data_IF_741330169181
#
_entry.id   IF_741330169181
#
_cell.length_a   1.000
_cell.length_b   1.000
_cell.length_c   1.000
_cell.angle_alpha   90.00
_cell.angle_beta   90.00
_cell.angle_gamma   90.00
#
_symmetry.space_group_name_H-M   'P 1'
#
loop_
_entity.id
_entity.type
_entity.pdbx_description
1 polymer ?
#
# COMPACT_ATOMS: atom_id res chain seq x y z
N UNK A 1 40.92 15.18 38.09
CA UNK A 1 40.01 15.33 36.80
C UNK A 1 39.16 13.98 36.61
N UNK A 2 37.88 14.32 36.61
CA UNK A 2 37.28 12.69 36.45
C UNK A 2 35.79 13.22 36.63
N UNK A 3 35.02 14.05 36.24
CA UNK A 3 33.97 14.25 36.00
C UNK A 3 33.19 15.18 34.25
N UNK A 4 34.32 15.14 33.52
CA UNK A 4 33.67 15.64 32.21
C UNK A 4 33.67 14.90 30.81
N UNK A 5 33.65 13.20 31.63
CA UNK A 5 33.39 12.85 29.89
C UNK A 5 32.21 12.23 29.90
N UNK A 6 31.38 12.59 30.88
CA UNK A 6 29.52 11.72 30.61
C UNK A 6 29.39 12.70 30.07
N UNK A 7 29.05 14.06 29.76
CA UNK A 7 28.18 14.81 29.18
C UNK A 7 28.19 14.76 27.45
N UNK A 8 29.57 14.09 27.14
CA UNK A 8 29.75 14.08 25.48
C UNK A 8 29.01 13.18 24.86
N UNK A 9 29.22 11.70 25.47
CA UNK A 9 28.26 10.78 25.10
C UNK A 9 26.70 10.71 24.66
N UNK A 10 26.20 11.34 25.83
CA UNK A 10 24.57 11.94 26.11
C UNK A 10 24.25 12.38 24.99
N UNK A 11 24.76 13.45 24.18
CA UNK A 11 24.56 14.31 22.95
C UNK A 11 24.43 13.74 21.70
N UNK A 12 25.23 12.80 21.57
CA UNK A 12 25.20 12.26 20.40
C UNK A 12 23.88 10.73 19.48
N UNK A 13 23.01 11.16 20.75
CA UNK A 13 22.09 10.07 20.82
C UNK A 13 20.81 10.48 19.81
N UNK A 14 20.83 11.64 19.45
CA UNK A 14 19.40 12.66 19.04
C UNK A 14 19.55 12.67 17.39
N UNK A 15 20.28 12.40 16.66
CA UNK A 15 20.51 12.77 15.47
C UNK A 15 20.25 11.52 14.86
N UNK A 16 18.94 11.18 14.91
CA UNK A 16 18.00 10.49 14.40
C UNK A 16 17.20 10.84 13.65
N UNK A 17 17.85 10.45 11.83
CA UNK A 17 17.75 10.89 10.74
C UNK A 17 15.87 11.07 10.57
N UNK A 18 15.84 12.27 10.71
CA UNK A 18 14.45 12.56 9.53
C UNK A 18 14.77 12.50 7.84
N UNK A 19 14.95 11.61 7.51
CA UNK A 19 15.37 10.97 6.25
C UNK A 19 14.29 11.11 6.09
N UNK A 20 13.30 12.40 5.64
CA UNK A 20 12.11 12.65 4.45
C UNK A 20 12.45 12.35 3.07
N UNK A 21 12.33 11.25 2.92
CA UNK A 21 12.26 10.52 1.74
C UNK A 21 10.94 11.03 1.10
N UNK A 22 11.04 12.05 0.08
CA UNK A 22 10.37 12.65 -0.48
C UNK A 22 10.02 11.87 -1.82
N UNK A 23 9.05 10.43 -1.44
CA UNK A 23 9.51 9.23 -2.61
C UNK A 23 8.29 10.29 -3.65
N UNK A 24 9.15 10.14 -5.40
CA UNK A 24 7.91 10.25 -6.28
C UNK A 24 6.69 9.46 -6.02
N UNK A 25 5.52 10.24 -6.22
CA UNK A 25 4.44 9.40 -6.47
C UNK A 25 4.98 8.15 -7.58
N UNK A 26 4.22 7.15 -7.51
CA UNK A 26 4.60 6.34 -9.13
C UNK A 26 3.09 5.49 -8.78
N UNK A 27 2.91 4.82 -10.43
CA UNK A 27 1.93 3.63 -10.24
C UNK A 27 2.25 2.61 -11.08
N UNK A 28 2.05 1.72 -10.32
CA UNK A 28 1.74 0.53 -10.79
C UNK A 28 0.65 0.12 -11.52
N UNK A 29 0.97 -0.84 -12.63
CA UNK A 29 -0.40 -1.04 -13.22
C UNK A 29 -0.28 -2.87 -13.82
N UNK A 30 -1.22 -3.17 -13.21
CA UNK A 30 -1.65 -5.07 -13.80
C UNK A 30 -2.79 -4.95 -14.31
N UNK A 31 -2.55 -5.66 -15.07
CA UNK A 31 -3.52 -6.22 -16.26
C UNK A 31 -3.73 -7.15 -16.53
N UNK A 32 -5.34 -7.99 -16.72
CA UNK A 32 -5.39 -9.42 -16.76
C UNK A 32 -6.89 -9.94 -17.53
N UNK A 33 -6.63 -9.84 -18.62
CA UNK A 33 -7.82 -9.90 -19.28
C UNK A 33 -8.71 -8.58 -19.32
N UNK A 34 -10.32 -8.84 -18.53
CA UNK A 34 -10.95 -7.92 -18.29
C UNK A 34 -10.42 -7.13 -17.29
N UNK A 35 -9.83 -7.55 -16.54
CA UNK A 35 -9.35 -6.79 -15.14
C UNK A 35 -7.81 -5.63 -15.06
N UNK A 36 -8.36 -4.41 -14.82
CA UNK A 36 -6.75 -3.28 -14.76
C UNK A 36 -7.20 -3.20 -13.53
N UNK A 37 -5.96 -3.14 -13.12
CA UNK A 37 -5.53 -2.75 -11.57
C UNK A 37 -4.58 -1.57 -11.12
N UNK A 38 -4.48 -0.24 -11.02
CA UNK A 38 -3.73 0.36 -10.54
C UNK A 38 -3.65 1.02 -9.54
N UNK A 39 -2.34 1.05 -9.19
CA UNK A 39 -1.70 1.83 -7.61
C UNK A 39 -1.00 2.52 -7.63
N UNK A 40 -1.50 3.99 -7.19
CA UNK A 40 -0.44 4.77 -6.36
C UNK A 40 0.47 4.43 -5.43
N UNK A 41 1.63 4.32 -5.35
CA UNK A 41 2.22 4.35 -4.28
C UNK A 41 3.78 5.51 -4.71
N UNK A 42 4.11 5.76 -2.97
CA UNK A 42 5.52 6.11 -3.23
C UNK A 42 6.97 5.48 -3.04
N UNK A 43 6.51 4.12 -2.20
CA UNK A 43 7.60 3.56 -1.59
C UNK A 43 7.34 1.77 -1.47
N UNK A 44 6.24 1.67 -1.54
CA UNK A 44 5.97 0.16 -2.12
C UNK A 44 7.00 -0.67 -2.81
N UNK A 45 7.66 -1.89 -2.57
CA UNK A 45 8.09 -2.49 -2.91
C UNK A 45 7.69 -3.66 -4.32
N UNK A 46 7.97 -4.39 -5.16
CA UNK A 46 7.56 -5.28 -6.19
C UNK A 46 6.47 -6.28 -5.41
N UNK A 47 7.09 -7.43 -4.28
CA UNK A 47 6.44 -7.95 -3.66
C UNK A 47 5.32 -7.47 -2.90
N UNK A 48 5.26 -6.14 -2.23
CA UNK A 48 4.25 -5.68 -1.40
C UNK A 48 3.36 -5.21 -2.62
N UNK A 49 3.55 -4.71 -3.65
CA UNK A 49 2.71 -4.50 -5.17
C UNK A 49 1.57 -5.93 -5.13
N UNK A 50 2.78 -6.78 -5.54
CA UNK A 50 2.08 -8.13 -5.80
C UNK A 50 1.18 -9.12 -4.58
N UNK A 51 1.74 -8.67 -3.25
CA UNK A 51 0.50 -9.02 -2.47
C UNK A 51 -0.43 -7.89 -2.52
N UNK A 52 -0.76 -6.78 -2.71
CA UNK A 52 -1.66 -5.95 -3.04
C UNK A 52 -2.21 -6.25 -3.83
N UNK A 53 -2.19 -6.56 -5.18
CA UNK A 53 -3.29 -7.10 -6.45
C UNK A 53 -3.58 -8.71 -6.24
N UNK A 54 -2.97 -9.42 -4.91
CA UNK A 54 -3.48 -10.65 -4.55
C UNK A 54 -4.82 -10.80 -3.64
N UNK A 55 -4.79 -9.47 -2.49
CA UNK A 55 -5.31 -8.86 -1.70
C UNK A 55 -6.83 -8.95 -2.46
N UNK A 56 -6.27 -7.30 -3.57
CA UNK A 56 -7.44 -7.14 -3.98
C UNK A 56 -8.69 -7.89 -5.27
N UNK A 57 -7.70 -8.92 -5.85
CA UNK A 57 -8.42 -9.99 -6.46
C UNK A 57 -9.50 -11.35 -5.76
N UNK A 58 -8.59 -11.40 -4.59
CA UNK A 58 -9.28 -12.87 -4.05
C UNK A 58 -9.09 -12.74 -2.47
N UNK A 59 -9.38 -11.75 -2.24
CA UNK A 59 -9.88 -11.18 -0.26
C UNK A 59 -8.13 -11.73 0.57
N UNK A 60 -8.28 -11.66 1.62
CA UNK A 60 -8.00 -11.99 2.84
C UNK A 60 -7.87 -13.39 2.81
N UNK A 61 -6.31 -14.31 3.10
CA UNK A 61 -6.38 -15.25 2.73
C UNK A 61 -6.74 -16.53 3.99
N UNK A 62 -6.79 -15.19 5.51
CA UNK A 62 -7.71 -15.58 6.49
C UNK A 62 -6.45 -16.10 7.42
N UNK A 63 -5.10 -16.26 6.43
CA UNK A 63 -3.89 -16.85 7.54
C UNK A 63 -3.32 -15.62 8.04
N UNK A 64 -3.32 -15.49 9.19
CA UNK A 64 -2.71 -14.10 10.07
C UNK A 64 -1.69 -14.32 11.13
N UNK A 65 0.17 -14.30 10.56
CA UNK A 65 0.95 -14.92 11.41
C UNK A 65 1.10 -12.99 12.16
N UNK A 66 0.66 -13.66 13.75
CA UNK A 66 0.98 -12.80 14.54
C UNK A 66 2.45 -12.37 14.73
N UNK A 67 2.96 -11.27 14.27
CA UNK A 67 4.23 -11.09 14.68
C UNK A 67 4.62 -10.31 15.68
N UNK A 68 5.82 -11.08 16.61
CA UNK A 68 6.40 -10.27 17.47
C UNK A 68 6.98 -9.08 17.49
N UNK A 69 7.67 -8.72 16.64
CA UNK A 69 7.66 -6.83 16.17
C UNK A 69 6.58 -6.15 16.24
N UNK A 70 5.48 -6.52 15.74
CA UNK A 70 4.51 -5.72 15.73
C UNK A 70 4.04 -5.76 17.46
N UNK A 71 3.85 -6.51 18.11
CA UNK A 71 3.67 -6.50 19.06
C UNK A 71 4.77 -5.40 19.85
N UNK A 72 5.94 -5.61 19.73
CA UNK A 72 6.87 -5.04 20.95
C UNK A 72 7.25 -3.80 20.29
N UNK A 73 6.53 -3.09 18.91
CA UNK A 73 7.07 -1.89 18.35
C UNK A 73 6.05 -0.99 17.25
N UNK A 74 4.40 -1.42 17.86
CA UNK A 74 3.24 -1.37 17.29
C UNK A 74 3.47 -1.77 15.41
N UNK A 75 2.42 -1.51 15.02
CA UNK A 75 2.62 -1.50 13.33
C UNK A 75 2.96 -0.23 12.84
N UNK A 76 3.81 -0.37 11.48
CA UNK A 76 4.31 0.01 10.72
C UNK A 76 3.34 0.04 9.73
N UNK A 77 2.19 1.00 9.61
CA UNK A 77 1.44 0.73 8.79
C UNK A 77 1.91 1.88 7.20
N UNK A 78 1.94 1.19 6.19
CA UNK A 78 2.05 1.94 4.94
C UNK A 78 0.89 1.74 4.54
N UNK A 79 -0.09 3.03 3.74
CA UNK A 79 -0.67 3.39 2.93
C UNK A 79 -0.94 3.98 1.35
N UNK A 80 -1.91 3.16 0.65
CA UNK A 80 -1.48 3.92 -0.97
C UNK A 80 -3.00 4.32 -1.40
N UNK A 81 -3.20 4.40 -2.39
CA UNK A 81 -4.57 4.48 -3.54
C UNK A 81 -4.56 2.82 -4.32
N UNK A 82 -5.59 2.41 -4.35
CA UNK A 82 -5.83 1.49 -5.14
C UNK A 82 -7.16 1.58 -6.29
N UNK A 83 -7.36 1.27 -7.45
CA UNK A 83 -8.26 1.24 -7.94
C UNK A 83 -8.36 0.12 -9.26
N UNK A 84 -9.33 -0.71 -9.28
CA UNK A 84 -10.01 -1.74 -9.76
C UNK A 84 -10.89 -1.19 -10.97
N UNK A 85 -9.96 -1.35 -12.32
CA UNK A 85 -11.42 -1.53 -13.75
C UNK A 85 -11.61 -2.96 -13.87
N UNK A 86 -13.12 -3.07 -13.82
CA UNK A 86 -13.66 -3.79 -14.44
C UNK A 86 -14.06 -3.33 -16.16
N UNK A 87 -13.04 -4.15 -17.05
CA UNK A 87 -13.46 -3.61 -18.45
C UNK A 87 -14.50 -4.59 -18.96
N UNK A 88 -15.97 -4.29 -19.82
CA UNK A 88 -16.37 -4.97 -20.84
C UNK A 88 -17.53 -5.48 -19.91
N UNK A 89 -18.17 -4.85 -18.33
CA UNK A 89 -19.45 -4.91 -17.63
C UNK A 89 -20.46 -4.82 -17.90
N UNK A 90 -21.13 -3.68 -18.83
CA UNK A 90 -21.85 -3.73 -19.41
C UNK A 90 -22.06 -3.95 -21.21
N UNK A 91 -23.39 -4.91 -21.62
CA UNK A 91 -23.61 -4.63 -23.04
C UNK A 91 -23.90 -3.69 -23.61
N UNK A 92 -24.12 -2.36 -23.01
CA UNK A 92 -24.17 -1.04 -23.24
C UNK A 92 -23.65 -0.04 -22.84
N UNK A 93 -22.96 1.49 -23.13
CA UNK A 93 -22.28 2.02 -22.34
C UNK A 93 -23.14 2.79 -21.24
N UNK A 94 -22.51 3.04 -20.07
CA UNK A 94 -20.96 2.77 -19.78
C UNK A 94 -20.86 1.13 -19.70
N UNK A 95 -19.42 1.00 -20.54
CA UNK A 95 -18.86 -0.59 -20.49
C UNK A 95 -17.88 -0.70 -19.28
N UNK A 96 -17.19 0.43 -18.41
CA UNK A 96 -16.59 -0.01 -17.74
C UNK A 96 -17.19 0.21 -15.77
N UNK A 97 -17.12 -0.41 -14.99
CA UNK A 97 -16.60 -0.33 -13.46
C UNK A 97 -15.23 -0.06 -13.12
N UNK A 98 -15.06 1.02 -12.48
CA UNK A 98 -14.07 1.26 -11.45
C UNK A 98 -14.43 1.80 -9.96
N UNK A 99 -13.59 0.45 -9.48
CA UNK A 99 -14.01 0.72 -7.72
C UNK A 99 -12.83 1.50 -7.44
N UNK A 100 -12.38 2.54 -6.25
CA UNK A 100 -11.58 2.75 -5.82
C UNK A 100 -11.10 2.18 -4.62
N UNK A 101 -10.00 2.12 -3.82
CA UNK A 101 -9.61 1.46 -2.70
C UNK A 101 -8.11 2.19 -2.17
N UNK A 102 -8.87 2.51 -0.46
CA UNK A 102 -7.96 3.10 0.36
C UNK A 102 -7.26 1.65 0.91
N UNK A 103 -5.58 1.52 0.31
CA UNK A 103 -4.97 0.16 0.94
C UNK A 103 -4.00 0.40 2.13
N UNK A 104 -3.97 -0.01 2.86
CA UNK A 104 -3.49 -0.62 4.37
C UNK A 104 -2.61 -1.52 4.23
N UNK A 105 -1.38 -1.56 4.23
CA UNK A 105 -0.61 -2.68 5.02
C UNK A 105 0.86 -2.49 5.73
N UNK A 106 1.13 -3.12 7.07
CA UNK A 106 2.12 -3.40 7.74
C UNK A 106 3.13 -3.89 6.84
N UNK A 107 4.45 -3.30 6.94
CA UNK A 107 6.08 -3.57 6.50
C UNK A 107 6.68 -4.78 7.34
N UNK A 108 5.68 -5.17 8.84
CA UNK A 108 5.88 -5.77 9.40
C UNK A 108 5.57 -7.14 9.96
N UNK A 109 4.56 -7.19 9.37
CA UNK A 109 3.76 -9.00 9.59
C UNK A 109 2.72 -8.35 8.32
N UNK A 110 2.08 -9.68 8.05
CA UNK A 110 0.68 -9.68 6.94
C UNK A 110 -0.38 -9.05 7.42
N UNK A 111 -0.41 -8.01 8.32
CA UNK A 111 -1.76 -6.77 8.16
C UNK A 111 -1.54 -6.51 6.56
N UNK A 112 -2.88 -7.03 6.45
CA UNK A 112 -3.33 -6.18 4.75
C UNK A 112 -4.45 -5.69 5.06
N UNK A 113 -5.44 -4.81 4.41
CA UNK A 113 -6.59 -4.14 4.27
C UNK A 113 -7.18 -3.30 3.24
N UNK A 114 -8.30 -3.39 3.09
CA UNK A 114 -8.18 -2.46 1.57
C UNK A 114 -9.94 -2.05 1.78
N UNK A 115 -10.02 -0.73 1.88
CA UNK A 115 -11.57 -0.51 2.42
C UNK A 115 -11.70 0.46 1.06
N UNK A 116 -13.16 -0.21 0.16
CA UNK A 116 -13.83 0.54 -1.04
C UNK A 116 -14.22 1.96 -0.23
N UNK A 117 -14.09 2.74 -1.48
CA UNK A 117 -14.30 4.31 -1.26
C UNK A 117 -15.26 4.66 -1.81
N UNK A 118 -14.98 4.37 -3.00
CA UNK A 118 -16.48 4.68 -4.17
C UNK A 118 -16.63 3.74 -5.42
N UNK A 119 -17.39 4.14 -6.07
CA UNK A 119 -17.53 3.29 -7.35
C UNK A 119 -17.44 4.05 -8.86
N UNK A 120 -16.95 4.67 -9.67
CA UNK A 120 -17.44 4.83 -10.83
C UNK A 120 -17.80 3.82 -11.92
N UNK A 121 -18.56 4.58 -12.78
CA UNK A 121 -19.21 3.86 -14.43
C UNK A 121 -18.32 4.94 -15.18
N UNK A 122 -18.18 4.56 -16.19
CA UNK A 122 -17.17 4.97 -17.21
C UNK A 122 -17.12 4.49 -18.33
N UNK A 123 -17.20 5.40 -19.73
CA UNK A 123 -16.82 5.11 -21.10
C UNK A 123 -15.53 4.64 -21.12
N UNK A 124 -15.58 3.60 -21.43
CA UNK A 124 -13.79 3.06 -22.18
C UNK A 124 -14.28 1.78 -23.10
N UNK A 125 -13.31 1.21 -23.57
CA UNK A 125 -13.50 0.03 -24.51
C UNK A 125 -13.95 0.43 -25.62
N UNK A 126 -13.36 1.28 -26.65
CA UNK A 126 -14.72 2.61 -27.61
C UNK A 126 -13.64 1.66 -28.84
N UNK A 127 -12.99 0.51 -29.23
CA UNK A 127 -12.50 -0.32 -29.84
C UNK A 127 -13.17 -0.76 -30.45
#
# INVERSE_FOLDING_TARGET
MKKVISVVLLLSICLSFAVSAEGSLKTYVYKNGDIEIQIQHTDFTQDELDRIVDYLLNGDSGVTTYNLLCTLFGHKIEAGMASITHHHVYDTYPYCEISYYYVEMCERCDYENATLESVERIGCCTE
#
